data_IF_125394224707
#
_entry.id   IF_125394224707
#
_cell.length_a   1.000
_cell.length_b   1.000
_cell.length_c   1.000
_cell.angle_alpha   90.00
_cell.angle_beta   90.00
_cell.angle_gamma   90.00
#
_symmetry.space_group_name_H-M   'P 1'
#
loop_
_entity.id
_entity.type
_entity.pdbx_description
1 polymer ?
#
# COMPACT_ATOMS: atom_id res chain seq x y z
N UNK A 1 -3.27 13.43 4.41
CA UNK A 1 -3.78 12.84 5.19
C UNK A 1 -5.46 12.63 4.96
N UNK A 2 -5.27 11.37 5.40
CA UNK A 2 -6.75 11.12 5.96
C UNK A 2 -7.29 11.93 6.66
N UNK A 3 -8.20 12.63 6.88
CA UNK A 3 -9.08 13.25 7.48
C UNK A 3 -10.03 12.24 8.32
N UNK A 4 -9.47 11.34 9.13
CA UNK A 4 -10.32 10.75 10.13
C UNK A 4 -10.28 11.55 11.22
N UNK A 5 -11.34 12.64 11.06
CA UNK A 5 -11.47 13.85 12.20
C UNK A 5 -10.56 13.29 13.56
N UNK A 6 -9.97 14.16 14.35
CA UNK A 6 -8.79 14.45 15.37
C UNK A 6 -10.21 13.92 16.74
N UNK A 7 -10.38 12.98 17.15
CA UNK A 7 -11.36 12.65 18.03
C UNK A 7 -10.52 13.30 19.25
N UNK A 8 -10.42 14.24 19.89
CA UNK A 8 -9.63 14.68 21.36
C UNK A 8 -9.95 13.83 22.22
N UNK A 9 -9.24 13.19 22.92
CA UNK A 9 -8.81 12.21 24.32
C UNK A 9 -9.63 10.80 24.41
N UNK A 10 -9.44 10.12 22.89
CA UNK A 10 -9.43 8.69 22.72
C UNK A 10 -8.30 8.23 22.34
N UNK A 11 -7.45 7.02 23.16
CA UNK A 11 -6.16 6.33 22.48
C UNK A 11 -6.19 5.80 20.93
N UNK A 12 -5.45 6.16 20.14
CA UNK A 12 -5.68 5.64 18.72
C UNK A 12 -5.59 4.05 18.88
N UNK A 13 -7.04 3.41 18.35
CA UNK A 13 -6.32 2.12 18.10
C UNK A 13 -6.47 1.79 16.76
N UNK A 14 -4.88 1.09 16.79
CA UNK A 14 -4.17 0.69 15.39
C UNK A 14 -4.87 -0.41 14.42
N UNK A 15 -5.86 -1.09 14.96
CA UNK A 15 -6.53 -2.20 14.49
C UNK A 15 -7.93 -1.35 14.02
N UNK A 16 -8.62 -0.60 14.77
CA UNK A 16 -9.79 0.46 14.15
C UNK A 16 -9.44 1.04 12.99
N UNK A 17 -8.31 1.63 12.82
CA UNK A 17 -7.69 2.61 12.31
C UNK A 17 -7.48 1.87 11.01
N UNK A 18 -6.50 0.72 10.75
CA UNK A 18 -6.50 -0.28 9.54
C UNK A 18 -8.05 -0.68 9.41
N UNK A 19 -8.36 -1.22 9.88
CA UNK A 19 -10.33 -1.76 9.10
C UNK A 19 -10.95 -0.46 8.57
N UNK A 20 -10.60 0.56 9.32
CA UNK A 20 -11.70 1.65 8.75
C UNK A 20 -10.75 2.00 7.28
N UNK A 21 -9.30 2.03 7.04
CA UNK A 21 -8.81 2.29 6.21
C UNK A 21 -8.70 0.99 4.79
N UNK A 22 -9.10 0.09 5.07
CA UNK A 22 -9.62 -1.38 4.41
C UNK A 22 -10.87 -0.93 3.79
N UNK A 23 -11.59 -1.00 4.78
CA UNK A 23 -13.33 -0.38 4.34
C UNK A 23 -13.28 0.75 3.28
N UNK A 24 -12.31 1.62 3.03
CA UNK A 24 -12.66 3.25 2.59
C UNK A 24 -11.82 2.71 1.11
N UNK A 25 -10.30 1.79 1.38
CA UNK A 25 -9.87 1.33 -0.05
C UNK A 25 -10.47 0.27 -0.67
N UNK A 26 -11.37 -0.28 0.00
CA UNK A 26 -12.13 -1.46 -1.17
C UNK A 26 -13.10 -0.89 -1.84
N UNK A 27 -14.19 0.04 -1.49
CA UNK A 27 -14.92 0.99 -1.85
C UNK A 27 -14.59 1.80 -3.14
N UNK A 28 -13.15 2.31 -2.77
CA UNK A 28 -12.62 3.39 -4.02
C UNK A 28 -11.83 1.84 -4.96
N UNK A 29 -11.26 1.12 -4.81
CA UNK A 29 -11.15 0.03 -5.95
C UNK A 29 -12.34 -0.69 -6.48
N UNK A 30 -13.81 -0.74 -6.09
CA UNK A 30 -14.90 -0.89 -6.27
C UNK A 30 -15.25 0.14 -7.26
N UNK A 31 -14.88 1.53 -7.29
CA UNK A 31 -15.33 3.06 -8.17
C UNK A 31 -13.84 2.88 -9.41
N UNK A 32 -12.99 2.00 -8.85
CA UNK A 32 -11.62 2.04 -9.85
C UNK A 32 -11.28 0.99 -10.36
N UNK A 33 -12.10 -0.27 -11.10
CA UNK A 33 -11.55 -1.24 -11.10
C UNK A 33 -10.29 -2.15 -11.33
N UNK A 34 -9.70 -1.12 -12.68
CA UNK A 34 -8.38 -1.41 -13.43
C UNK A 34 -7.56 -0.16 -12.91
N UNK A 35 -7.44 0.13 -11.85
CA UNK A 35 -6.06 1.25 -11.48
C UNK A 35 -5.92 1.35 -10.06
N UNK A 36 -5.25 0.94 -9.46
CA UNK A 36 -4.80 0.48 -7.68
C UNK A 36 -4.32 1.98 -7.83
N UNK A 37 -3.89 3.04 -8.70
CA UNK A 37 -2.92 4.01 -8.77
C UNK A 37 -4.68 5.15 -8.78
N UNK A 38 -5.13 4.84 -9.18
CA UNK A 38 -6.53 5.70 -8.99
C UNK A 38 -7.74 5.35 -7.72
N UNK A 39 -7.55 3.84 -7.18
CA UNK A 39 -8.09 3.32 -6.00
C UNK A 39 -7.15 4.48 -4.60
N UNK A 40 -5.80 4.33 -4.95
CA UNK A 40 -5.00 5.18 -4.13
C UNK A 40 -5.45 6.68 -4.04
N UNK A 41 -5.35 7.06 -4.81
CA UNK A 41 -5.79 8.86 -4.85
C UNK A 41 -7.34 8.88 -4.38
N UNK A 42 -8.05 8.15 -5.12
CA UNK A 42 -10.19 7.96 -4.04
C UNK A 42 -9.37 7.66 -2.65
N UNK A 43 -8.94 6.87 -2.21
CA UNK A 43 -9.17 7.07 -0.62
C UNK A 43 -8.60 7.69 0.29
N UNK A 44 -7.21 8.92 -0.77
CA UNK A 44 -6.92 9.80 0.27
C UNK A 44 -7.44 11.00 0.42
N UNK A 45 -8.41 11.01 -1.52
CA UNK A 45 -9.85 12.03 -1.06
C UNK A 45 -10.70 11.74 -2.21
N UNK A 46 -11.45 10.93 -1.03
CA UNK A 46 -12.80 10.18 -1.83
C UNK A 46 -13.54 11.56 -2.98
N UNK A 47 -13.53 12.85 -2.63
CA UNK A 47 -14.18 13.83 -4.02
C UNK A 47 -13.39 14.13 -4.73
N UNK A 48 -12.28 13.14 -4.96
CA UNK A 48 -10.86 13.36 -6.39
C UNK A 48 -10.55 14.83 -6.09
N UNK A 49 -10.24 15.20 -7.40
CA UNK A 49 -9.61 16.29 -7.77
C UNK A 49 -8.43 16.58 -7.67
N UNK A 50 -7.94 18.01 -7.48
CA UNK A 50 -6.25 18.28 -7.30
C UNK A 50 -5.54 17.06 -5.90
N UNK A 51 -5.99 17.25 -5.07
CA UNK A 51 -5.44 16.29 -4.30
C UNK A 51 -5.68 14.90 -4.20
N UNK A 52 -6.40 14.23 -4.93
CA UNK A 52 -6.53 12.77 -5.02
C UNK A 52 -5.70 12.45 -6.00
N UNK A 53 -5.24 13.31 -7.27
CA UNK A 53 -4.59 13.59 -8.37
C UNK A 53 -2.83 13.73 -8.02
N UNK A 54 -2.45 14.50 -6.68
CA UNK A 54 -1.34 14.81 -6.18
C UNK A 54 -1.26 13.43 -5.15
N UNK A 55 -1.92 12.85 -4.88
CA UNK A 55 -1.56 11.76 -3.98
C UNK A 55 -1.13 10.62 -4.91
N UNK A 56 -1.77 10.49 -6.04
CA UNK A 56 -1.43 9.41 -6.85
C UNK A 56 -0.19 9.66 -7.68
N UNK A 57 0.50 10.44 -8.11
CA UNK A 57 1.45 11.00 -8.67
C UNK A 57 2.49 10.52 -7.46
N UNK A 58 2.82 11.03 -6.00
CA UNK A 58 3.24 10.43 -4.86
C UNK A 58 3.06 9.07 -4.76
N UNK A 59 2.23 7.84 -5.10
CA UNK A 59 2.30 6.77 -5.06
C UNK A 59 2.64 6.18 -6.16
N UNK A 60 2.55 6.49 -7.73
CA UNK A 60 2.88 5.99 -8.67
C UNK A 60 4.89 6.27 -8.58
N UNK A 61 5.49 7.13 -8.02
CA UNK A 61 6.68 7.68 -7.78
C UNK A 61 7.21 6.79 -6.93
N UNK A 62 6.65 6.65 -5.72
CA UNK A 62 7.24 5.55 -4.88
C UNK A 62 7.08 3.92 -5.72
N UNK A 63 5.97 3.75 -6.36
CA UNK A 63 6.38 2.44 -6.86
C UNK A 63 7.21 1.95 -7.83
N UNK A 64 7.33 3.22 -9.01
CA UNK A 64 8.57 3.30 -9.48
C UNK A 64 10.00 3.04 -9.02
N UNK A 65 10.32 3.69 -7.83
CA UNK A 65 11.23 3.58 -7.28
C UNK A 65 11.42 2.24 -6.74
N UNK A 66 10.20 1.33 -6.32
CA UNK A 66 10.23 0.10 -5.53
C UNK A 66 10.56 -0.89 -6.86
N UNK A 67 10.03 -0.64 -8.02
CA UNK A 67 10.20 -1.82 -8.81
C UNK A 67 11.68 -1.45 -9.71
N UNK A 68 12.02 -0.27 -9.78
CA UNK A 68 13.75 0.08 -9.87
C UNK A 68 14.52 -0.95 -8.46
N UNK A 69 14.23 -0.60 -7.37
CA UNK A 69 15.00 -1.44 -6.65
C UNK A 69 14.76 -2.84 -6.52
N UNK A 70 13.55 -3.48 -6.73
CA UNK A 70 12.87 -4.81 -6.63
C UNK A 70 13.87 -5.35 -8.33
N UNK A 71 14.72 -4.81 -9.33
CA UNK A 71 15.32 -4.59 -10.29
C UNK A 71 16.61 -5.40 -10.25
N UNK A 72 16.49 -4.22 -9.44
CA UNK A 72 18.54 -4.00 -8.92
C UNK A 72 18.84 -5.08 -8.16
N UNK A 73 18.22 -5.49 -7.51
CA UNK A 73 18.24 -6.26 -6.26
C UNK A 73 17.56 -7.78 -7.04
N UNK A 74 17.02 -8.25 -7.62
CA UNK A 74 17.48 -9.25 -8.74
C UNK A 74 18.17 -9.31 -9.25
N UNK A 75 18.80 -8.26 -9.83
CA UNK A 75 20.17 -8.44 -10.99
C UNK A 75 20.87 -8.53 -10.02
N UNK A 76 21.50 -8.51 -8.95
CA UNK A 76 22.10 -8.91 -8.10
C UNK A 76 21.89 -10.54 -7.19
N UNK A 77 20.76 -10.78 -7.03
CA UNK A 77 20.39 -11.79 -6.31
C UNK A 77 20.30 -12.87 -7.94
N UNK A 78 20.54 -12.71 -8.60
CA UNK A 78 20.81 -13.63 -9.94
C UNK A 78 21.95 -13.83 -10.11
N UNK A 79 23.32 -13.12 -9.80
CA UNK A 79 24.51 -13.48 -9.97
C UNK A 79 24.61 -13.59 -8.86
N UNK A 80 24.29 -14.04 -7.39
CA UNK A 80 24.38 -14.58 -5.98
C UNK A 80 23.90 -15.63 -6.09
N UNK A 81 22.69 -15.85 -7.02
CA UNK A 81 22.14 -16.82 -6.84
C UNK A 81 22.69 -17.99 -7.28
N UNK A 82 23.35 -17.65 -8.87
CA UNK A 82 24.18 -18.84 -9.94
C UNK A 82 25.53 -19.24 -9.05
N UNK A 83 25.72 -18.43 -7.74
CA UNK A 83 27.03 -18.93 -7.12
C UNK A 83 26.49 -19.37 -5.70
N UNK A 84 25.05 -19.05 -5.83
CA UNK A 84 25.18 -19.96 -4.12
C UNK A 84 23.56 -20.75 -4.18
N UNK A 85 23.44 -21.50 -3.18
CA UNK A 85 22.56 -22.81 -2.98
C UNK A 85 21.21 -22.09 -2.54
N UNK A 86 20.35 -22.31 -3.24
CA UNK A 86 19.08 -21.74 -2.81
C UNK A 86 18.52 -21.39 -1.46
N UNK A 87 18.29 -20.52 -0.46
CA UNK A 87 17.52 -20.49 0.66
C UNK A 87 15.70 -20.44 0.20
N UNK A 88 15.09 -21.15 0.99
CA UNK A 88 13.83 -21.60 1.47
C UNK A 88 13.15 -20.33 2.11
N UNK A 89 12.27 -19.55 1.62
CA UNK A 89 11.46 -18.55 2.50
C UNK A 89 10.49 -19.30 2.90
N UNK A 90 10.02 -18.93 4.32
CA UNK A 90 8.51 -19.58 4.53
C UNK A 90 7.92 -18.26 5.24
N UNK A 91 7.00 -17.97 4.60
CA UNK A 91 5.41 -17.25 4.46
C UNK A 91 4.71 -17.81 5.93
N UNK A 92 4.91 -16.93 6.86
CA UNK A 92 3.89 -17.41 7.77
C UNK A 92 2.81 -16.01 8.04
N UNK A 93 1.15 -16.55 7.88
CA UNK A 93 -0.07 -16.48 7.96
C UNK A 93 -0.21 -15.19 9.12
N UNK A 94 -1.06 -14.32 8.98
CA UNK A 94 -1.50 -13.57 9.92
C UNK A 94 -2.75 -14.05 10.83
N UNK A 95 -2.73 -14.00 12.06
CA UNK A 95 -4.01 -15.01 12.51
C UNK A 95 -4.69 -13.91 12.72
N UNK A 96 -6.14 -14.57 12.29
CA UNK A 96 -7.47 -13.90 12.32
C UNK A 96 -7.79 -13.89 13.94
N UNK A 97 -8.41 -12.67 14.13
CA UNK A 97 -9.35 -12.81 15.68
C UNK A 97 -10.55 -13.46 15.67
N UNK A 98 -10.93 -14.04 16.42
CA UNK A 98 -12.14 -14.59 16.63
C UNK A 98 -13.23 -13.71 17.72
#
# INVERSE_FOLDING_TARGET
>A
MVIVSRQHGRPFDPYISLETAAVILQECRQHHPDSWLKAAGCYHHPAGGKPAARYTAVVRRHLDRLYVRSVTTGMTSRQTAMLAPAADYIWTEPRRRE
#
